data_IF_530425272474
#
_entry.id   IF_530425272474
#
_cell.length_a   1.000
_cell.length_b   1.000
_cell.length_c   1.000
_cell.angle_alpha   90.00
_cell.angle_beta   90.00
_cell.angle_gamma   90.00
#
_symmetry.space_group_name_H-M   'P 1'
#
loop_
_entity.id
_entity.type
_entity.pdbx_description
1 polymer ?
#
# COMPACT_ATOMS: atom_id res chain seq x y z
N UNK A 1 -5.89 -18.73 -2.20
CA UNK A 1 -4.06 -18.88 -2.19
C UNK A 1 -3.30 -17.90 -1.62
N UNK A 2 -2.45 -18.04 -0.53
CA UNK A 2 -1.83 -17.26 -0.16
C UNK A 2 -0.39 -16.70 -1.05
N UNK A 3 -0.57 -15.36 -1.52
CA UNK A 3 0.17 -14.61 -2.29
C UNK A 3 1.58 -14.16 -1.54
N UNK A 4 1.46 -13.43 -0.15
CA UNK A 4 2.52 -13.09 0.30
C UNK A 4 2.91 -14.13 1.50
N UNK A 5 3.88 -14.29 1.96
CA UNK A 5 3.82 -14.91 3.59
C UNK A 5 5.45 -14.44 4.02
N UNK A 6 5.25 -13.64 5.30
CA UNK A 6 5.77 -13.53 6.32
C UNK A 6 5.95 -14.14 7.44
N UNK A 7 7.18 -14.52 7.43
CA UNK A 7 7.91 -15.85 8.71
C UNK A 7 8.85 -15.28 9.14
N UNK A 8 8.44 -15.14 10.50
CA UNK A 8 9.19 -14.58 11.55
C UNK A 8 10.31 -13.58 11.31
N UNK A 9 10.29 -12.44 10.33
CA UNK A 9 10.31 -11.62 10.01
C UNK A 9 10.79 -10.72 11.15
N UNK A 10 12.30 -10.51 11.58
CA UNK A 10 13.02 -9.21 12.28
C UNK A 10 13.75 -8.40 11.37
N UNK A 11 13.79 -7.12 12.38
CA UNK A 11 14.44 -5.94 11.84
C UNK A 11 15.03 -4.91 12.73
N UNK A 12 16.35 -4.61 13.11
CA UNK A 12 16.81 -3.85 13.44
C UNK A 12 17.52 -2.69 13.01
N UNK A 13 17.49 -1.73 14.05
CA UNK A 13 18.51 -0.83 13.65
C UNK A 13 19.30 0.06 15.06
N UNK A 14 20.59 0.13 14.98
CA UNK A 14 21.45 0.07 15.71
C UNK A 14 21.21 -0.64 16.83
N UNK A 15 20.93 -2.24 16.81
CA UNK A 15 20.27 -3.37 17.72
C UNK A 15 19.24 -2.68 18.64
N UNK A 16 18.25 -2.11 18.05
CA UNK A 16 17.34 -1.72 18.63
C UNK A 16 16.27 -2.26 17.25
N UNK A 17 15.31 -3.67 18.10
CA UNK A 17 14.72 -4.11 17.44
C UNK A 17 12.95 -2.91 16.66
N UNK A 18 13.01 -2.75 15.38
CA UNK A 18 12.08 -2.16 15.14
C UNK A 18 10.96 -3.41 14.78
N UNK A 19 11.32 -4.17 14.26
CA UNK A 19 9.85 -5.76 13.65
C UNK A 19 10.47 -6.93 14.62
N UNK A 20 10.07 -7.60 15.50
CA UNK A 20 10.44 -8.82 15.91
C UNK A 20 9.39 -9.67 15.38
N UNK A 21 10.20 -10.77 14.55
CA UNK A 21 9.49 -11.98 15.02
C UNK A 21 7.93 -12.36 13.72
N UNK A 22 7.30 -10.90 13.38
CA UNK A 22 6.59 -11.42 12.44
C UNK A 22 6.04 -11.74 11.29
N UNK A 23 4.79 -12.81 11.92
CA UNK A 23 4.36 -14.19 10.91
C UNK A 23 2.81 -13.44 10.81
N UNK A 24 3.03 -13.24 9.14
CA UNK A 24 1.71 -12.67 8.35
C UNK A 24 1.12 -13.56 7.02
N UNK A 25 0.30 -13.48 6.65
CA UNK A 25 0.01 -13.96 5.21
C UNK A 25 -1.02 -13.05 4.66
N UNK A 26 -0.69 -13.21 3.52
CA UNK A 26 -1.92 -12.62 2.70
C UNK A 26 -2.71 -13.09 1.60
N UNK A 27 -3.61 -13.02 1.48
CA UNK A 27 -4.31 -13.64 0.16
C UNK A 27 -4.14 -13.26 -1.00
N UNK A 28 -4.68 -13.65 -2.18
CA UNK A 28 -5.19 -13.41 -3.17
C UNK A 28 -6.54 -12.43 -3.42
N UNK A 29 -6.47 -11.19 -3.53
CA UNK A 29 -7.84 -10.50 -3.94
C UNK A 29 -8.36 -9.58 -2.49
N UNK A 30 -7.10 -10.06 -1.49
CA UNK A 30 -7.33 -9.93 -0.01
C UNK A 30 -6.85 -8.14 0.26
N UNK A 31 -7.52 -7.29 1.14
CA UNK A 31 -6.82 -6.21 1.47
C UNK A 31 -6.94 -6.03 2.87
N UNK A 32 -5.52 -6.18 3.03
CA UNK A 32 -5.03 -6.79 4.69
C UNK A 32 -4.43 -4.58 5.10
N UNK A 33 -5.45 -4.75 6.61
CA UNK A 33 -5.03 -3.38 7.12
C UNK A 33 -4.34 -4.00 7.79
N UNK A 34 -2.77 -2.90 7.90
CA UNK A 34 -1.93 -2.87 9.36
C UNK A 34 -2.35 -1.61 10.11
N UNK A 35 -2.61 -1.84 11.07
CA UNK A 35 -2.99 -0.29 12.07
C UNK A 35 -1.66 -0.83 13.34
N UNK A 36 -1.33 0.50 14.08
CA UNK A 36 -0.64 0.76 15.24
C UNK A 36 -0.64 2.04 15.06
N UNK A 37 0.36 2.25 16.38
CA UNK A 37 0.46 3.59 16.58
C UNK A 37 1.38 4.23 16.17
N UNK A 38 1.83 5.53 15.95
CA UNK A 38 3.81 6.10 15.07
C UNK A 38 4.81 5.59 16.09
N UNK A 39 5.53 5.68 15.05
CA UNK A 39 6.51 4.27 15.26
C UNK A 39 6.56 3.08 15.75
N UNK A 40 5.31 2.45 15.44
CA UNK A 40 5.39 0.65 15.69
C UNK A 40 6.32 0.29 14.75
N UNK A 41 6.08 0.12 13.60
CA UNK A 41 7.03 -0.46 12.49
C UNK A 41 6.34 -0.56 11.57
N UNK A 42 5.28 -0.18 11.37
CA UNK A 42 3.98 -0.47 9.95
C UNK A 42 4.78 0.11 8.68
N UNK A 43 5.37 1.05 8.55
CA UNK A 43 6.13 2.00 7.60
C UNK A 43 7.36 0.85 7.14
N UNK A 44 8.23 0.74 8.17
CA UNK A 44 9.20 -0.30 7.92
C UNK A 44 8.72 -1.35 7.35
N UNK A 45 7.49 -2.42 7.87
CA UNK A 45 7.11 -3.18 6.91
C UNK A 45 6.86 -3.13 5.77
N UNK A 46 6.10 -2.35 5.24
CA UNK A 46 6.13 -1.27 4.21
C UNK A 46 7.03 -1.42 3.04
N UNK A 47 8.37 -0.81 3.63
CA UNK A 47 9.75 -0.88 3.21
C UNK A 47 10.18 -2.40 2.72
N UNK A 48 10.19 -3.58 3.69
CA UNK A 48 11.18 -4.79 3.53
C UNK A 48 9.63 -5.55 2.44
N UNK A 49 8.33 -5.41 2.44
CA UNK A 49 7.60 -6.53 1.59
C UNK A 49 7.96 -5.72 0.19
N UNK A 50 8.08 -4.38 -0.04
CA UNK A 50 8.60 -4.06 -1.47
C UNK A 50 10.16 -4.37 -1.90
N UNK A 51 11.09 -4.78 -0.90
CA UNK A 51 12.35 -4.66 -1.25
C UNK A 51 13.19 -3.62 -0.67
N UNK A 52 12.56 -2.33 -0.80
CA UNK A 52 13.40 -1.42 -0.11
C UNK A 52 14.73 -1.58 0.71
N UNK A 53 14.43 -2.28 1.86
CA UNK A 53 14.98 -2.77 2.60
C UNK A 53 15.18 -4.16 3.18
N UNK A 54 16.35 -3.95 3.47
CA UNK A 54 16.39 -5.59 4.05
C UNK A 54 16.09 -5.97 5.07
N UNK A 55 15.63 -7.55 6.25
CA UNK A 55 15.27 -7.90 6.91
C UNK A 55 16.46 -8.66 7.57
N UNK A 56 16.73 -8.54 8.84
CA UNK A 56 17.68 -9.16 9.30
C UNK A 56 17.54 -10.64 9.50
N UNK A 57 16.41 -11.00 10.16
CA UNK A 57 16.17 -12.38 10.04
C UNK A 57 14.52 -12.99 9.84
N UNK A 58 14.24 -14.00 9.67
CA UNK A 58 13.35 -14.94 8.97
C UNK A 58 12.77 -14.72 7.50
N UNK A 59 11.55 -14.67 6.87
CA UNK A 59 11.85 -15.05 5.21
C UNK A 59 10.54 -14.09 4.74
N UNK A 60 10.94 -13.67 3.91
CA UNK A 60 9.37 -12.93 2.80
C UNK A 60 9.39 -13.86 2.21
N UNK A 61 8.37 -14.22 1.57
CA UNK A 61 7.92 -15.64 0.50
C UNK A 61 6.80 -14.50 -0.28
N UNK A 62 7.26 -14.10 -1.47
CA UNK A 62 6.09 -13.91 -3.15
C UNK A 62 5.89 -14.80 -4.17
N UNK A 63 4.95 -15.20 -4.30
CA UNK A 63 4.74 -16.17 -5.19
C UNK A 63 5.28 -17.68 -5.51
N UNK A 64 5.95 -18.07 -4.17
CA UNK A 64 7.09 -18.85 -3.83
C UNK A 64 8.06 -18.70 -4.54
N UNK A 65 8.75 -17.12 -4.52
CA UNK A 65 9.77 -17.05 -4.23
C UNK A 65 10.50 -16.42 -3.54
N UNK A 66 11.34 -16.58 -2.47
CA UNK A 66 11.96 -16.45 -1.36
C UNK A 66 12.77 -15.35 -1.49
N UNK A 67 12.75 -14.09 -0.51
CA UNK A 67 13.79 -12.80 -0.91
C UNK A 67 14.95 -13.14 0.46
N UNK A 68 15.38 -14.19 0.51
CA UNK A 68 16.69 -14.47 1.23
C UNK A 68 17.52 -15.02 0.49
N UNK A 69 17.43 -15.40 -0.79
CA UNK A 69 18.35 -15.74 -2.08
C UNK A 69 17.79 -15.17 -3.63
N UNK A 70 17.12 -13.91 -3.07
CA UNK A 70 16.86 -13.36 -5.07
C UNK A 70 17.91 -12.81 -5.34
N UNK A 71 18.18 -13.37 -6.92
CA UNK A 71 18.51 -12.83 -7.98
C UNK A 71 18.49 -11.48 -8.43
N UNK A 72 19.22 -10.88 -9.35
CA UNK A 72 18.70 -9.48 -10.10
C UNK A 72 17.54 -9.23 -10.50
N UNK A 73 17.02 -10.40 -11.66
CA UNK A 73 15.89 -11.15 -12.53
C UNK A 73 14.32 -11.08 -11.09
N UNK A 74 14.80 -11.89 -10.34
CA UNK A 74 13.87 -12.12 -9.47
C UNK A 74 13.58 -10.77 -8.75
N UNK A 75 14.14 -10.36 -8.28
CA UNK A 75 14.42 -8.59 -7.66
C UNK A 75 13.85 -7.85 -8.59
N UNK A 76 13.31 -7.68 -9.64
CA UNK A 76 13.04 -6.45 -10.30
C UNK A 76 11.76 -6.91 -11.24
N UNK A 77 11.42 -8.88 -11.17
CA UNK A 77 10.09 -8.94 -11.00
C UNK A 77 9.31 -9.14 -10.04
N UNK A 78 9.84 -8.94 -8.46
CA UNK A 78 8.65 -8.08 -7.61
C UNK A 78 8.66 -7.04 -7.74
N UNK A 79 9.62 -6.19 -7.84
CA UNK A 79 9.38 -4.68 -7.84
C UNK A 79 8.35 -4.25 -9.13
N UNK A 80 8.19 -4.61 -10.42
CA UNK A 80 6.94 -4.72 -11.27
C UNK A 80 5.97 -5.02 -10.48
N UNK A 81 5.49 -6.30 -9.16
CA UNK A 81 4.21 -6.78 -8.99
C UNK A 81 4.17 -6.56 -7.59
N UNK A 82 4.86 -6.08 -6.90
CA UNK A 82 4.41 -5.19 -5.59
C UNK A 82 4.68 -3.56 -5.45
N UNK A 83 3.70 -2.88 -5.91
CA UNK A 83 3.91 -1.36 -5.90
C UNK A 83 3.83 -0.92 -4.25
N UNK A 84 4.53 0.50 -4.06
CA UNK A 84 4.34 0.89 -2.82
C UNK A 84 3.64 2.70 -3.33
N UNK A 85 2.40 3.06 -2.87
CA UNK A 85 1.49 3.96 -2.55
C UNK A 85 2.36 4.98 -0.93
N UNK A 86 3.40 6.06 -1.15
CA UNK A 86 4.13 6.65 -0.24
C UNK A 86 2.78 7.35 0.13
N UNK A 87 3.17 8.06 1.84
CA UNK A 87 1.91 8.81 2.55
C UNK A 87 2.11 10.13 1.93
N UNK A 88 3.29 10.98 1.31
CA UNK A 88 3.13 12.34 0.57
C UNK A 88 3.85 11.83 -0.76
N UNK A 89 2.75 12.38 -0.98
CA UNK A 89 2.39 12.51 -2.82
C UNK A 89 3.57 13.28 -3.23
N UNK A 90 3.35 14.47 -2.56
CA UNK A 90 4.70 15.63 -3.40
C UNK A 90 6.16 15.08 -3.36
N UNK A 91 6.35 14.35 -1.69
CA UNK A 91 7.76 13.67 -1.73
C UNK A 91 7.82 12.67 -2.36
N UNK A 92 6.98 11.83 -3.22
CA UNK A 92 7.21 10.60 -4.05
C UNK A 92 6.94 11.17 -5.29
N UNK A 93 6.98 12.46 -5.81
CA UNK A 93 7.19 12.33 -7.27
C UNK A 93 8.21 13.47 -7.64
N UNK A 94 8.67 13.66 -8.76
CA UNK A 94 9.58 15.13 -8.70
C UNK A 94 8.60 16.38 -9.48
N UNK A 95 8.97 16.99 -8.52
CA UNK A 95 7.67 18.10 -8.74
C UNK A 95 7.45 19.73 -10.30
N UNK A 96 8.63 18.77 -10.73
CA UNK A 96 9.07 19.76 -11.80
C UNK A 96 8.47 18.69 -13.12
N UNK A 97 8.34 17.46 -13.08
CA UNK A 97 7.99 16.56 -14.25
C UNK A 97 6.44 17.13 -14.26
N UNK A 98 6.43 16.68 -15.80
CA UNK A 98 5.09 16.70 -15.82
C UNK A 98 4.33 15.13 -15.34
N UNK A 99 2.65 15.04 -15.63
CA UNK A 99 1.96 13.79 -15.48
C UNK A 99 2.29 13.01 -16.61
N UNK A 100 2.71 12.80 -17.61
CA UNK A 100 3.00 12.41 -18.69
C UNK A 100 4.10 11.35 -18.36
N UNK A 101 5.25 12.72 -17.51
CA UNK A 101 6.77 11.95 -17.13
C UNK A 101 6.85 11.24 -15.81
N UNK A 102 5.97 11.32 -14.96
CA UNK A 102 5.61 10.63 -13.55
C UNK A 102 4.83 9.08 -13.65
N UNK A 103 3.91 9.26 -15.10
CA UNK A 103 3.32 7.89 -15.43
C UNK A 103 4.45 6.96 -16.40
N UNK A 104 4.96 7.35 -17.09
CA UNK A 104 5.99 6.72 -18.31
C UNK A 104 7.30 6.36 -17.50
N UNK A 105 7.47 6.81 -16.43
CA UNK A 105 8.69 6.27 -15.56
C UNK A 105 9.11 5.24 -15.91
N UNK A 106 7.77 4.48 -14.77
CA UNK A 106 8.25 3.21 -14.57
C UNK A 106 8.07 1.95 -15.61
N UNK A 107 7.51 2.67 -16.91
CA UNK A 107 7.19 1.87 -18.08
C UNK A 107 8.83 2.13 -18.91
N UNK A 108 9.46 3.38 -18.57
CA UNK A 108 10.52 3.15 -19.50
C UNK A 108 11.64 2.27 -18.60
N UNK A 109 11.86 2.23 -17.26
CA UNK A 109 12.55 1.38 -16.27
C UNK A 109 12.43 0.15 -16.41
N UNK A 110 11.24 -0.80 -16.69
CA UNK A 110 10.92 -2.02 -17.02
C UNK A 110 10.59 -2.47 -18.04
N UNK A 111 9.92 -1.81 -19.20
CA UNK A 111 9.57 -2.06 -20.68
C UNK A 111 10.03 -1.72 -21.43
N UNK A 112 11.50 -0.40 -21.33
CA UNK A 112 12.27 0.03 -22.30
C UNK A 112 12.14 -0.70 -23.61
N UNK A 113 12.71 -2.11 -23.57
CA UNK A 113 12.89 -2.98 -24.82
C UNK A 113 11.75 -3.46 -25.27
N UNK A 114 10.41 -3.36 -24.82
CA UNK A 114 8.85 -3.93 -25.07
C UNK A 114 8.07 -2.97 -25.64
N UNK A 115 8.28 -1.60 -25.84
CA UNK A 115 7.01 -0.74 -25.48
C UNK A 115 7.93 0.45 -26.02
N UNK A 116 7.08 1.08 -26.99
CA UNK A 116 7.46 1.87 -27.75
C UNK A 116 7.44 3.42 -27.20
N UNK A 117 7.42 4.77 -27.33
CA UNK A 117 7.17 5.39 -26.46
C UNK A 117 5.62 6.08 -26.27
N UNK A 118 5.19 5.71 -27.74
CA UNK A 118 3.58 6.11 -28.02
C UNK A 118 2.84 4.75 -27.26
N UNK A 119 3.01 4.14 -27.33
CA UNK A 119 3.00 3.19 -27.01
C UNK A 119 2.35 2.96 -25.06
N UNK A 120 3.83 3.65 -24.48
CA UNK A 120 3.87 3.98 -22.99
C UNK A 120 2.73 5.27 -22.74
N UNK A 121 2.81 6.25 -23.65
CA UNK A 121 1.47 7.32 -23.30
C UNK A 121 0.49 7.14 -23.52
N UNK A 122 0.34 6.19 -24.62
CA UNK A 122 -1.38 5.81 -24.65
C UNK A 122 -1.80 4.66 -23.00
N UNK A 123 -0.94 4.10 -22.50
CA UNK A 123 -0.69 3.41 -21.47
C UNK A 123 -1.16 4.19 -20.27
N UNK A 124 -0.30 4.99 -20.26
CA UNK A 124 -0.24 6.19 -19.48
C UNK A 124 -1.54 6.84 -19.26
N UNK A 125 -2.15 7.36 -20.38
CA UNK A 125 -3.34 8.40 -20.73
C UNK A 125 -4.64 7.40 -19.85
N UNK A 126 -4.15 6.41 -20.29
CA UNK A 126 -5.64 4.92 -19.79
C UNK A 126 -5.42 4.38 -18.46
N UNK A 127 -4.27 4.73 -17.83
CA UNK A 127 -4.03 4.90 -16.11
C UNK A 127 -4.69 6.11 -15.68
N UNK A 128 -4.61 6.88 -16.40
CA UNK A 128 -5.04 8.37 -15.47
C UNK A 128 -6.44 8.37 -15.61
N UNK A 129 -6.89 8.04 -16.90
CA UNK A 129 -8.78 7.86 -17.15
C UNK A 129 -9.11 7.02 -15.94
N UNK A 130 -8.59 5.75 -15.68
CA UNK A 130 -8.80 4.65 -14.66
C UNK A 130 -8.33 5.36 -13.02
N UNK A 131 -7.90 6.52 -12.89
CA UNK A 131 -7.72 6.83 -11.38
C UNK A 131 -8.93 8.19 -11.56
N UNK A 132 -9.80 8.11 -12.14
CA UNK A 132 -10.86 9.47 -12.98
C UNK A 132 -10.33 10.43 -12.49
N UNK A 133 -9.35 10.79 -14.05
CA UNK A 133 -8.30 12.52 -14.11
C UNK A 133 -8.68 12.31 -15.49
N UNK A 134 -8.56 13.33 -16.23
CA UNK A 134 -9.29 13.61 -17.71
C UNK A 134 -7.62 13.56 -18.16
N UNK A 135 -6.85 12.89 -19.50
CA UNK A 135 -5.70 13.06 -20.37
C UNK A 135 -5.02 14.39 -20.38
N UNK A 136 -6.00 15.22 -19.89
CA UNK A 136 -5.20 16.79 -20.21
C UNK A 136 -4.82 16.98 -19.54
N UNK A 137 -4.58 15.95 -18.44
CA UNK A 137 -3.75 16.97 -17.23
C UNK A 137 -2.54 15.85 -17.66
N UNK A 138 -2.09 14.63 -18.51
CA UNK A 138 -0.98 14.45 -18.69
C UNK A 138 0.57 15.95 -18.94
N UNK A 139 0.29 17.29 -19.49
CA UNK A 139 1.02 17.87 -20.07
C UNK A 139 1.15 18.91 -18.38
N UNK A 140 0.38 18.32 -17.21
CA UNK A 140 0.12 19.60 -16.19
C UNK A 140 1.95 18.83 -15.31
N UNK A 141 2.38 19.86 -14.52
CA UNK A 141 3.38 19.68 -14.01
C UNK A 141 3.14 19.29 -12.40
N UNK A 142 3.31 18.14 -11.59
CA UNK A 142 2.88 17.38 -10.44
C UNK A 142 2.61 18.34 -9.77
N UNK A 143 3.52 19.61 -9.52
CA UNK A 143 3.74 20.64 -8.48
C UNK A 143 2.08 21.57 -8.62
N UNK A 144 1.55 21.82 -9.64
CA UNK A 144 0.25 22.29 -10.23
C UNK A 144 -1.02 21.89 -9.52
N UNK A 145 -0.95 20.41 -9.50
CA UNK A 145 -1.84 19.24 -8.89
C UNK A 145 -2.30 19.98 -7.62
N UNK A 146 -3.79 19.78 -7.11
CA UNK A 146 -3.99 19.28 -5.93
C UNK A 146 -3.51 18.31 -5.44
N UNK A 147 -3.88 17.90 -3.87
CA UNK A 147 -3.57 17.13 -3.31
C UNK A 147 -4.02 15.51 -3.70
N UNK A 148 -5.21 15.77 -3.87
CA UNK A 148 -6.05 14.83 -4.15
C UNK A 148 -5.50 14.18 -5.66
N UNK A 149 -5.42 15.21 -6.62
CA UNK A 149 -5.08 15.21 -7.89
C UNK A 149 -3.92 14.39 -7.74
N UNK A 150 -2.55 14.67 -6.99
CA UNK A 150 -1.59 14.15 -7.22
C UNK A 150 -1.54 12.59 -6.48
N UNK A 151 -2.29 12.88 -5.75
CA UNK A 151 -2.41 11.25 -4.97
C UNK A 151 -3.02 10.22 -5.70
N UNK A 152 -4.13 10.27 -6.83
CA UNK A 152 -4.80 10.05 -8.16
C UNK A 152 -3.35 9.64 -8.50
N UNK A 153 -2.68 10.24 -9.30
CA UNK A 153 -1.68 10.41 -10.54
C UNK A 153 -0.33 9.19 -9.49
N UNK A 154 -0.13 9.50 -8.28
CA UNK A 154 0.49 8.58 -7.59
C UNK A 154 -0.05 7.01 -7.41
N UNK A 155 -1.44 6.79 -7.49
CA UNK A 155 -2.49 5.88 -7.32
C UNK A 155 -1.97 5.00 -9.19
N UNK A 156 -2.05 5.93 -10.43
CA UNK A 156 -2.01 5.51 -11.31
C UNK A 156 -0.64 5.38 -11.57
N UNK A 157 0.40 5.71 -11.18
CA UNK A 157 1.58 5.03 -11.20
C UNK A 157 2.19 4.02 -10.85
N UNK A 158 1.78 3.40 -9.85
CA UNK A 158 1.56 1.91 -9.32
C UNK A 158 1.46 1.23 -9.93
N UNK A 159 0.06 1.64 -10.64
CA UNK A 159 -0.98 0.87 -11.29
C UNK A 159 -0.92 0.27 -12.74
N UNK A 160 0.22 1.00 -13.31
CA UNK A 160 0.77 1.26 -14.64
C UNK A 160 1.69 0.20 -15.04
N UNK A 161 2.42 -0.25 -13.95
CA UNK A 161 2.94 -1.60 -14.10
C UNK A 161 2.20 -3.31 -13.97
N UNK A 162 0.75 -2.57 -13.91
CA UNK A 162 0.18 -4.17 -13.63
C UNK A 162 -0.05 -4.81 -12.15
N UNK A 163 0.54 -4.45 -11.04
CA UNK A 163 0.97 -5.07 -10.18
C UNK A 163 -0.22 -5.65 -9.50
N UNK A 164 0.58 -6.70 -9.07
CA UNK A 164 -0.21 -7.96 -7.69
C UNK A 164 -0.76 -7.74 -6.67
N UNK A 165 0.25 -6.58 -5.78
CA UNK A 165 -0.16 -6.15 -5.02
C UNK A 165 0.24 -4.58 -4.67
N UNK A 166 -0.89 -3.85 -3.74
CA UNK A 166 -0.23 -2.64 -3.81
C UNK A 166 -0.22 -2.39 -2.30
N UNK A 167 1.00 -1.96 -1.79
CA UNK A 167 0.51 -1.23 -0.28
C UNK A 167 0.60 0.06 -0.43
N UNK A 168 -0.38 0.41 0.66
CA UNK A 168 -0.51 2.25 0.72
C UNK A 168 -0.03 2.61 1.81
N UNK A 169 0.97 3.29 1.72
CA UNK A 169 1.68 3.60 3.09
C UNK A 169 1.44 4.98 3.97
N UNK A 170 0.13 5.28 5.13
CA UNK A 170 -0.54 6.27 4.91
C UNK A 170 -0.89 7.04 3.87
N UNK A 171 -0.91 6.32 2.81
CA UNK A 171 -1.76 7.25 1.96
C UNK A 171 -2.86 8.30 1.40
N UNK A 172 -3.44 7.74 2.44
CA UNK A 172 -4.62 8.91 2.13
C UNK A 172 -4.90 9.52 3.71
N UNK A 173 -3.89 9.21 4.80
CA UNK A 173 -4.27 10.38 5.70
C UNK A 173 -3.70 11.78 5.62
N UNK A 174 -4.14 12.56 6.13
CA UNK A 174 -4.06 14.34 5.91
C UNK A 174 -4.75 14.34 4.85
N UNK A 175 -5.34 14.00 3.96
CA UNK A 175 -6.34 14.37 3.06
C UNK A 175 -7.80 14.59 3.83
N UNK A 176 -8.42 16.19 2.88
CA UNK A 176 -9.51 16.41 3.33
C UNK A 176 -10.33 14.99 3.36
N UNK A 177 -11.27 14.93 4.23
CA UNK A 177 -12.16 13.41 4.62
C UNK A 177 -12.88 13.73 3.15
N UNK A 178 -13.75 14.74 2.80
CA UNK A 178 -14.19 14.33 1.25
C UNK A 178 -13.45 13.51 0.12
N UNK A 179 -11.99 14.13 0.05
CA UNK A 179 -11.17 13.84 -0.99
C UNK A 179 -10.81 12.18 -0.43
N UNK A 180 -10.62 12.15 0.74
CA UNK A 180 -9.92 10.82 1.70
C UNK A 180 -11.26 9.75 1.21
N UNK A 181 -12.79 9.81 1.24
CA UNK A 181 -13.29 9.20 0.88
C UNK A 181 -13.59 8.90 -0.57
N UNK A 182 -13.43 9.98 -1.36
CA UNK A 182 -13.29 9.66 -2.60
C UNK A 182 -12.41 8.70 -3.22
N UNK A 183 -10.85 8.95 -2.61
CA UNK A 183 -10.16 7.69 -3.03
C UNK A 183 -10.39 6.03 -2.26
N UNK A 184 -11.02 6.32 -1.66
CA UNK A 184 -11.08 4.57 -1.08
C UNK A 184 -12.19 4.04 -1.92
N UNK A 185 -13.14 4.70 -1.98
CA UNK A 185 -14.67 4.59 -3.23
C UNK A 185 -13.54 3.85 -4.52
N UNK A 186 -12.37 5.00 -5.22
CA UNK A 186 -11.42 4.38 -5.93
C UNK A 186 -10.57 2.73 -6.29
N UNK A 187 -10.37 2.98 -4.65
CA UNK A 187 -9.26 1.71 -4.48
C UNK A 187 -10.51 0.54 -4.01
N UNK A 188 -11.09 0.78 -3.90
CA UNK A 188 -12.44 -0.41 -3.81
C UNK A 188 -12.97 -0.83 -5.11
N UNK A 189 -13.28 0.20 -5.81
CA UNK A 189 -13.47 -0.27 -7.53
C UNK A 189 -12.43 -0.57 -7.90
N UNK A 190 -11.38 -0.49 -8.14
CA UNK A 190 -9.84 -0.60 -8.32
C UNK A 190 -9.64 -1.96 -8.15
N UNK A 191 -9.85 -2.88 -6.76
CA UNK A 191 -9.46 -3.38 -6.21
C UNK A 191 -10.61 -4.41 -6.98
N UNK A 192 -11.73 -4.44 -7.37
CA UNK A 192 -12.80 -5.75 -7.63
C UNK A 192 -12.34 -6.00 -9.22
N UNK A 193 -12.34 -4.26 -9.73
CA UNK A 193 -12.34 -4.27 -11.19
C UNK A 193 -10.40 -5.13 -12.15
N UNK A 194 -9.51 -5.14 -10.81
CA UNK A 194 -8.20 -5.23 -11.64
C UNK A 194 -7.72 -6.24 -10.54
N UNK A 195 -8.80 -7.52 -10.05
CA UNK A 195 -8.65 -8.45 -9.25
C UNK A 195 -7.25 -7.84 -8.18
N UNK A 196 -6.92 -6.71 -7.77
CA UNK A 196 -5.72 -6.24 -7.20
C UNK A 196 -5.90 -6.79 -5.25
N UNK A 197 -4.49 -7.44 -4.95
CA UNK A 197 -4.43 -7.73 -3.71
C UNK A 197 -3.63 -6.26 -2.60
N UNK A 198 -4.30 -5.68 -1.50
CA UNK A 198 -3.88 -4.91 -0.90
C UNK A 198 -3.29 -5.14 0.32
N UNK A 199 -2.22 -4.00 1.06
CA UNK A 199 -1.67 -3.66 2.03
C UNK A 199 -1.78 -2.25 2.41
N UNK A 200 -3.10 -2.20 3.35
CA UNK A 200 -3.14 -1.17 3.90
C UNK A 200 -3.00 -0.33 4.83
N UNK A 201 -1.89 0.04 5.09
CA UNK A 201 -1.09 0.77 6.22
C UNK A 201 -2.08 2.04 6.63
N UNK A 202 -2.41 2.19 7.87
CA UNK A 202 -3.05 3.06 8.22
C UNK A 202 -3.06 3.10 10.31
N UNK A 203 -3.07 4.66 10.52
CA UNK A 203 -3.78 4.33 11.53
C UNK A 203 -4.85 5.04 12.11
N UNK A 204 -5.74 5.35 10.63
CA UNK A 204 -7.47 5.30 10.74
C UNK A 204 -8.05 4.14 10.52
N UNK A 205 -8.83 3.78 11.64
CA UNK A 205 -9.64 2.87 12.07
C UNK A 205 -10.62 2.65 10.61
N UNK A 206 -11.60 3.77 10.21
CA UNK A 206 -12.89 4.07 9.81
C UNK A 206 -12.02 3.33 8.53
N UNK A 207 -11.43 4.28 7.91
CA UNK A 207 -10.37 3.99 6.46
C UNK A 207 -10.24 2.36 6.30
N UNK A 208 -9.98 2.05 7.64
CA UNK A 208 -9.07 0.65 7.39
C UNK A 208 -10.58 -0.88 7.55
N UNK A 209 -11.71 0.11 7.94
CA UNK A 209 -12.80 -1.04 8.11
C UNK A 209 -13.59 -1.00 6.87
N UNK A 210 -13.67 0.41 6.45
CA UNK A 210 -14.23 0.35 5.05
C UNK A 210 -13.79 -0.73 3.68
N UNK A 211 -12.12 -0.41 3.77
CA UNK A 211 -11.55 -0.96 2.74
C UNK A 211 -11.36 -2.60 3.02
N UNK A 212 -10.71 -2.70 4.09
CA UNK A 212 -9.97 -4.02 4.53
C UNK A 212 -11.04 -5.28 4.99
N UNK A 213 -10.19 -6.66 4.31
CA UNK A 213 -10.96 -6.99 4.73
C UNK A 213 -10.56 -8.22 6.13
N UNK A 214 -9.42 -7.71 6.26
CA UNK A 214 -8.83 -8.33 8.02
C UNK A 214 -7.85 -7.02 8.30
N UNK A 215 -7.94 -6.87 9.57
CA UNK A 215 -6.98 -5.96 10.00
C UNK A 215 -5.88 -6.67 11.06
N UNK A 216 -4.52 -6.09 10.95
CA UNK A 216 -3.86 -7.01 11.76
C UNK A 216 -3.35 -5.19 12.69
N UNK A 217 -2.69 -5.45 13.88
CA UNK A 217 -2.95 -4.64 14.86
C UNK A 217 -1.00 -4.38 15.18
N UNK A 218 -0.29 -3.81 14.71
CA UNK A 218 1.06 -3.86 15.34
C UNK A 218 1.51 -2.85 16.56
N UNK A 219 1.93 -3.04 17.70
CA UNK A 219 2.83 -2.71 19.11
C UNK A 219 3.94 -3.32 19.46
N UNK A 220 5.08 -1.75 19.10
CA UNK A 220 6.21 -1.98 19.76
C UNK A 220 7.01 -3.34 19.02
N UNK A 221 7.09 -3.12 17.76
CA UNK A 221 7.46 -4.29 16.26
C UNK A 221 6.60 -5.48 16.58
N UNK A 222 5.83 -5.74 17.06
CA UNK A 222 4.93 -7.22 17.28
C UNK A 222 3.79 -7.32 16.90
N UNK A 223 3.21 -8.43 16.46
CA UNK A 223 1.34 -8.32 15.84
C UNK A 223 0.90 -8.29 17.51
N UNK A 224 0.13 -7.20 17.73
CA UNK A 224 -0.55 -7.27 19.22
C UNK A 224 -1.80 -8.37 19.09
N UNK A 225 -2.70 -8.29 17.77
CA UNK A 225 -3.89 -8.59 17.78
C UNK A 225 -4.11 -8.69 15.77
N UNK A 226 -5.13 -9.47 15.72
CA UNK A 226 -5.72 -9.70 14.68
C UNK A 226 -6.77 -9.98 14.66
N UNK A 227 -7.48 -8.59 13.76
CA UNK A 227 -9.25 -8.70 13.57
C UNK A 227 -9.65 -9.42 11.87
N UNK A 228 -10.27 -10.94 11.98
CA UNK A 228 -10.12 -11.71 11.28
C UNK A 228 -11.58 -11.43 10.32
N UNK A 229 -12.61 -10.83 11.05
CA UNK A 229 -14.07 -10.81 10.63
C UNK A 229 -14.82 -9.01 10.78
N UNK A 230 -14.50 -8.30 9.58
CA UNK A 230 -15.05 -7.27 9.81
C UNK A 230 -16.78 -6.48 9.54
N UNK A 231 -17.15 -7.68 8.76
CA UNK A 231 -18.48 -7.97 8.97
C UNK A 231 -19.11 -8.16 9.84
N UNK A 232 -18.91 -8.81 11.05
CA UNK A 232 -19.52 -9.06 12.43
C UNK A 232 -18.90 -8.01 13.28
N UNK A 233 -19.99 -8.26 14.75
CA UNK A 233 -19.61 -6.92 15.61
C UNK A 233 -18.24 -7.25 16.11
N UNK A 234 -17.30 -6.31 16.29
CA UNK A 234 -15.60 -6.39 16.51
C UNK A 234 -15.84 -6.59 17.82
N UNK A 235 -15.43 -7.50 18.51
CA UNK A 235 -15.43 -7.78 20.11
C UNK A 235 -14.08 -7.16 20.19
N UNK A 236 -13.44 -5.99 20.67
CA UNK A 236 -13.09 -5.94 21.39
C UNK A 236 -12.68 -6.12 22.92
N UNK A 237 -11.68 -7.30 23.07
CA UNK A 237 -11.31 -7.98 24.47
C UNK A 237 -10.55 -7.42 25.58
N UNK A 238 -9.45 -6.76 24.19
CA UNK A 238 -7.93 -6.19 24.83
C UNK A 238 -8.52 -4.47 25.24
N UNK A 239 -8.13 -4.34 26.29
CA UNK A 239 -8.53 -3.04 26.42
C UNK A 239 -7.06 -2.34 25.54
N UNK A 240 -5.85 -2.68 25.60
CA UNK A 240 -5.20 -1.67 24.85
C UNK A 240 -5.36 -1.61 23.64
N UNK A 241 -5.94 -2.53 22.73
CA UNK A 241 -6.03 -2.85 21.69
C UNK A 241 -7.41 -1.28 21.33
N UNK A 242 -8.46 -0.98 22.51
CA UNK A 242 -9.30 -0.18 22.43
C UNK A 242 -8.48 1.05 22.69
N UNK A 243 -7.59 1.24 22.98
CA UNK A 243 -6.77 2.75 23.24
C UNK A 243 -6.39 2.73 21.62
N UNK A 244 -5.58 2.01 20.95
CA UNK A 244 -5.20 2.10 19.51
C UNK A 244 -6.38 2.39 18.46
N UNK A 245 -7.44 1.83 19.10
CA UNK A 245 -8.58 2.49 17.82
C UNK A 245 -9.13 3.48 18.61
N UNK A 246 -9.10 4.16 19.63
CA UNK A 246 -9.75 5.51 20.05
C UNK A 246 -11.26 5.60 19.61
N UNK A 247 -11.43 6.55 19.38
CA UNK A 247 -13.19 6.52 19.12
C UNK A 247 -13.76 5.33 18.43
N UNK A 248 -13.35 5.02 17.38
CA UNK A 248 -13.86 3.77 16.80
C UNK A 248 -13.86 2.90 17.44
N UNK A 249 -13.29 2.28 18.76
CA UNK A 249 -13.90 1.52 20.08
C UNK A 249 -15.34 1.96 20.23
N UNK A 250 -15.87 3.18 20.30
CA UNK A 250 -17.35 3.43 20.78
C UNK A 250 -18.27 3.34 19.59
N UNK A 251 -17.80 3.05 18.49
CA UNK A 251 -18.57 2.60 17.12
C UNK A 251 -18.53 1.23 17.09
N UNK A 252 -17.85 0.55 17.32
CA UNK A 252 -17.77 -1.21 17.46
C UNK A 252 -18.83 -0.96 18.63
N UNK A 253 -19.36 -0.99 19.80
CA UNK A 253 -20.41 -0.97 20.90
C UNK A 253 -21.47 -0.10 19.95
N UNK A 254 -21.57 0.28 19.48
CA UNK A 254 -22.67 1.35 18.63
C UNK A 254 -23.28 0.59 18.13
N UNK A 255 -22.66 -0.35 17.03
CA UNK A 255 -23.29 -1.34 16.45
C UNK A 255 -24.30 -2.27 16.25
N UNK A 256 -24.19 -2.53 18.31
CA UNK A 256 -24.86 -3.48 19.25
C UNK A 256 -26.01 -2.72 19.21
#
# INVERSE_FOLDING_TARGET
>A
MKKLVIENVSKYYDKKAILSKINLSVSQNECLGIMGESGSGKSTLAKLLVGLESFDEGNIIFNEISYKNINKKQFSLIHRKIQLVFQNAFGAVNPKYTVEEVLTEPLKIHYKKELSYEEMKKRAENFLEKVGLNPEFMSQKAIQLSGGQLQRVCIARALILEPEIIIFDESVSGLDPIIQEQILELLGSLKETMNLTYIFVSHDFEACYYICDKIVIIENGEIADIIENLDSPIIVKNERIKRILGKAADFIETIQ
#
